data_IF_400078719899
#
_entry.id   IF_400078719899
#
_cell.length_a   1.000
_cell.length_b   1.000
_cell.length_c   1.000
_cell.angle_alpha   90.00
_cell.angle_beta   90.00
_cell.angle_gamma   90.00
#
_symmetry.space_group_name_H-M   'P 1'
#
loop_
_entity.id
_entity.type
_entity.pdbx_description
1 polymer ?
#
# COMPACT_ATOMS: atom_id res chain seq x y z
N UNK A 1 -13.22 1.00 9.73
CA UNK A 1 -12.91 -0.33 10.07
C UNK A 1 -11.19 -0.37 9.46
N UNK A 2 -11.19 -0.97 8.55
CA UNK A 2 -9.82 -1.51 8.44
C UNK A 2 -8.45 -0.37 8.60
N UNK A 3 -8.85 0.87 7.95
CA UNK A 3 -7.53 1.70 7.86
C UNK A 3 -7.46 2.70 9.47
N UNK A 4 -8.66 2.79 9.99
CA UNK A 4 -8.77 3.13 11.71
C UNK A 4 -7.99 2.00 12.45
N UNK A 5 -8.48 0.79 12.16
CA UNK A 5 -7.57 -0.59 12.74
C UNK A 5 -5.65 -0.25 12.74
N UNK A 6 -5.80 -0.37 11.53
CA UNK A 6 -4.06 0.14 10.95
C UNK A 6 -3.40 1.09 12.10
N UNK A 7 -4.38 2.70 11.59
CA UNK A 7 -3.73 3.89 11.99
C UNK A 7 -3.96 3.61 14.07
N UNK A 8 -5.10 3.10 14.60
CA UNK A 8 -4.75 2.87 15.71
C UNK A 8 -3.69 1.84 16.53
N UNK A 9 -3.29 0.72 15.59
CA UNK A 9 -2.39 0.01 15.91
C UNK A 9 -0.55 0.73 15.68
N UNK A 10 -0.25 1.58 15.30
CA UNK A 10 0.64 2.45 14.30
C UNK A 10 0.86 3.62 15.87
N UNK A 11 -0.48 4.13 16.04
CA UNK A 11 -0.43 5.12 17.27
C UNK A 11 -0.01 6.47 16.14
N UNK A 12 0.69 7.43 17.48
CA UNK A 12 1.72 8.63 16.98
C UNK A 12 2.40 8.29 15.80
N UNK A 13 2.71 7.08 15.69
CA UNK A 13 3.58 6.72 14.21
C UNK A 13 3.63 6.97 13.08
N UNK A 14 1.58 6.89 12.90
CA UNK A 14 0.59 6.78 11.90
C UNK A 14 0.95 8.56 11.08
N UNK A 15 1.92 9.20 10.99
CA UNK A 15 2.43 10.18 10.21
C UNK A 15 3.92 10.38 9.74
N UNK A 16 3.74 10.92 8.83
CA UNK A 16 4.42 11.80 8.09
C UNK A 16 5.00 10.90 6.47
N UNK A 17 5.49 10.35 5.88
CA UNK A 17 5.86 9.52 5.08
C UNK A 17 5.52 7.77 4.64
N UNK A 18 5.04 7.38 3.75
CA UNK A 18 4.25 6.23 4.08
C UNK A 18 4.24 5.48 2.77
N UNK A 19 4.70 3.89 2.53
CA UNK A 19 4.40 3.07 1.44
C UNK A 19 2.92 2.94 1.49
N UNK A 20 1.85 2.81 0.50
CA UNK A 20 0.14 2.14 0.80
C UNK A 20 0.87 1.20 -0.39
N UNK A 21 0.42 0.29 0.57
CA UNK A 21 0.28 -1.14 -0.53
C UNK A 21 -0.91 -1.58 -0.54
N UNK A 22 -1.84 -1.46 -1.59
CA UNK A 22 -2.96 -2.19 -2.11
C UNK A 22 -3.05 -4.10 -2.78
N UNK A 23 -3.21 -4.57 -1.85
CA UNK A 23 -3.18 -6.43 -2.74
C UNK A 23 -4.21 -7.24 -3.31
N UNK A 24 -4.83 -7.17 -3.81
CA UNK A 24 -5.78 -8.34 -4.54
C UNK A 24 -5.66 -9.74 -3.92
N UNK A 25 -6.50 -10.35 -3.20
CA UNK A 25 -6.40 -12.25 -3.30
C UNK A 25 -6.59 -12.66 -4.26
N UNK A 26 -6.56 -12.04 -5.22
CA UNK A 26 -6.92 -13.15 -6.77
C UNK A 26 -8.10 -12.32 -7.48
N UNK A 27 -9.08 -12.68 -6.99
CA UNK A 27 -10.76 -12.27 -7.11
C UNK A 27 -11.29 -11.35 -7.94
N UNK A 28 -10.42 -10.07 -7.19
CA UNK A 28 -11.21 -8.60 -7.19
C UNK A 28 -10.35 -7.96 -8.42
N UNK A 29 -11.31 -7.43 -9.21
CA UNK A 29 -10.96 -6.85 -10.58
C UNK A 29 -9.55 -5.80 -10.55
N UNK A 30 -8.48 -5.17 -10.98
CA UNK A 30 -7.79 -3.86 -10.59
C UNK A 30 -8.64 -2.82 -10.70
N UNK A 31 -9.78 -2.23 -11.01
CA UNK A 31 -10.38 -0.99 -11.11
C UNK A 31 -11.23 -1.05 -9.58
N UNK A 32 -11.50 -2.03 -9.16
CA UNK A 32 -11.50 -2.00 -7.67
C UNK A 32 -10.53 -1.80 -6.81
N UNK A 33 -9.40 -2.84 -7.00
CA UNK A 33 -8.10 -2.44 -6.15
C UNK A 33 -7.64 -0.73 -5.95
N UNK A 34 -7.65 -0.54 -6.99
CA UNK A 34 -7.56 1.40 -7.55
C UNK A 34 -9.04 2.36 -6.86
N UNK A 35 -9.89 1.60 -6.69
CA UNK A 35 -11.16 2.32 -5.97
C UNK A 35 -10.30 2.58 -4.00
N UNK A 36 -10.34 1.27 -4.03
CA UNK A 36 -10.04 0.57 -2.76
C UNK A 36 -9.01 1.66 -2.19
N UNK A 37 -7.41 1.61 -3.24
CA UNK A 37 -6.40 2.74 -2.67
C UNK A 37 -6.92 4.17 -2.58
N UNK A 38 -7.72 4.53 -3.52
CA UNK A 38 -8.33 5.90 -3.66
C UNK A 38 -8.58 6.10 -2.21
N UNK A 39 -9.67 5.28 -2.14
CA UNK A 39 -10.36 5.58 -0.40
C UNK A 39 -9.58 5.69 1.00
N UNK A 40 -8.09 4.63 0.75
CA UNK A 40 -7.20 4.03 1.64
C UNK A 40 -6.73 5.36 1.92
N UNK A 41 -6.29 6.11 1.08
CA UNK A 41 -5.27 6.93 0.85
C UNK A 41 -5.45 7.98 1.33
N UNK A 42 -7.27 8.73 0.98
CA UNK A 42 -7.96 10.02 1.58
C UNK A 42 -8.03 9.84 3.00
N UNK A 43 -8.57 8.41 3.45
CA UNK A 43 -7.95 8.30 4.93
C UNK A 43 -7.07 8.64 5.72
N UNK A 44 -5.75 8.07 5.25
CA UNK A 44 -4.41 7.92 5.99
C UNK A 44 -4.33 9.32 5.63
N UNK A 45 -4.49 9.96 4.27
CA UNK A 45 -3.67 11.46 4.01
C UNK A 45 -4.68 12.47 5.48
N UNK A 46 -5.68 12.40 5.40
CA UNK A 46 -6.95 13.20 6.41
C UNK A 46 -5.97 13.18 7.83
N UNK A 47 -5.43 12.23 8.46
CA UNK A 47 -4.69 11.67 9.46
C UNK A 47 -3.21 11.49 9.63
N UNK A 48 -2.66 12.65 8.64
CA UNK A 48 -1.38 12.98 8.82
C UNK A 48 -0.07 12.13 8.33
N UNK A 49 -0.04 11.34 7.65
CA UNK A 49 0.17 10.32 6.92
C UNK A 49 0.50 11.02 5.04
N UNK A 50 1.56 10.72 4.50
CA UNK A 50 1.98 11.09 3.44
C UNK A 50 1.90 10.23 2.64
N UNK A 51 1.34 9.37 1.74
CA UNK A 51 1.62 8.54 0.54
C UNK A 51 2.59 8.96 -0.32
N UNK A 52 3.66 8.61 -0.03
CA UNK A 52 4.82 9.28 -1.18
C UNK A 52 5.29 8.03 -2.27
N UNK A 53 4.76 6.50 -1.49
CA UNK A 53 4.95 5.31 -2.64
C UNK A 53 3.50 4.21 -2.58
N UNK A 54 3.53 3.74 -3.62
CA UNK A 54 2.06 3.19 -3.49
C UNK A 54 2.71 1.78 -4.36
N UNK A 55 1.88 0.59 -4.03
CA UNK A 55 1.35 -0.68 -4.69
C UNK A 55 0.97 -0.76 -4.74
N UNK A 56 -0.10 -1.18 -6.15
CA UNK A 56 -1.63 -1.21 -6.25
C UNK A 56 -1.63 -2.81 -7.37
N UNK A 57 -2.70 -3.79 -6.92
CA UNK A 57 -2.31 -5.18 -7.53
C UNK A 57 -2.47 -6.15 -6.87
N UNK A 58 -2.56 -7.03 -7.60
CA UNK A 58 -2.43 -9.00 -7.34
C UNK A 58 -0.77 -9.45 -7.38
N UNK A 59 -0.52 -9.35 -5.83
CA UNK A 59 1.63 -9.59 -5.77
C UNK A 59 1.44 -11.17 -5.01
N UNK A 60 0.44 -11.13 -3.36
CA UNK A 60 0.58 -11.94 -2.96
C UNK A 60 -1.02 -12.52 -2.86
N UNK A 61 -1.55 -13.68 -3.21
CA UNK A 61 -3.15 -13.92 -4.00
C UNK A 61 -3.55 -14.84 -2.78
N UNK A 62 -4.72 -15.27 -2.87
CA UNK A 62 -5.53 -16.49 -2.48
C UNK A 62 -5.76 -17.26 -3.11
N UNK A 63 -5.39 -17.45 -4.32
CA UNK A 63 -5.87 -18.22 -5.68
C UNK A 63 -6.59 -16.94 -6.31
N UNK A 64 -8.30 -17.85 -6.14
CA UNK A 64 -9.35 -16.81 -6.37
C UNK A 64 -10.06 -16.03 -5.63
N UNK A 65 -9.80 -15.74 -4.57
CA UNK A 65 -10.66 -14.67 -3.35
C UNK A 65 -10.95 -13.77 -3.81
N UNK A 66 -11.65 -13.39 -3.52
CA UNK A 66 -12.53 -11.79 -3.78
C UNK A 66 -12.28 -11.04 -2.47
N UNK A 67 -11.40 -10.07 -2.81
CA UNK A 67 -10.91 -9.15 -1.32
C UNK A 67 -9.54 -8.91 -1.62
N UNK A 68 -9.16 -7.79 -0.64
CA UNK A 68 -8.22 -6.71 -0.75
C UNK A 68 -7.71 -7.03 0.82
N UNK A 69 -5.90 -6.81 1.02
CA UNK A 69 -5.32 -6.26 2.00
C UNK A 69 -5.18 -4.77 1.65
N UNK A 70 -5.14 -4.14 2.57
CA UNK A 70 -4.54 -2.83 2.68
C UNK A 70 -3.23 -2.77 3.38
N UNK A 71 -1.86 -2.36 3.38
CA UNK A 71 -0.58 -2.37 3.97
C UNK A 71 -0.08 -1.24 4.17
N UNK A 72 0.06 -0.06 5.30
CA UNK A 72 0.86 0.79 5.33
C UNK A 72 2.00 0.23 6.44
N UNK A 73 3.58 0.97 5.00
CA UNK A 73 4.10 1.01 5.84
C UNK A 73 4.97 2.57 6.39
N UNK A 74 5.18 2.80 7.35
CA UNK A 74 5.59 4.07 7.39
C UNK A 74 7.23 4.41 7.55
N UNK A 75 7.99 5.64 6.55
CA UNK A 75 8.88 5.49 5.95
C UNK A 75 9.79 6.55 6.68
N UNK A 76 11.69 6.14 6.18
CA UNK A 76 11.96 6.85 6.32
C UNK A 76 13.21 6.89 5.18
N UNK A 77 14.18 7.82 4.78
CA UNK A 77 15.37 7.98 3.97
C UNK A 77 15.63 7.11 3.59
N UNK A 78 16.41 5.94 4.52
CA UNK A 78 17.14 4.82 4.11
C UNK A 78 16.07 4.02 3.40
N UNK A 79 14.55 3.62 3.89
CA UNK A 79 13.59 3.27 3.51
C UNK A 79 13.26 3.38 1.86
N UNK A 80 13.24 4.68 1.92
CA UNK A 80 12.84 5.60 0.89
C UNK A 80 13.78 4.58 -0.44
N UNK A 81 15.06 5.01 -0.29
CA UNK A 81 16.03 4.74 -1.08
C UNK A 81 16.10 2.91 -1.04
N UNK A 82 15.70 2.12 -0.31
CA UNK A 82 15.88 0.81 -0.88
C UNK A 82 14.50 0.72 -1.82
N UNK A 83 12.99 0.95 -1.24
CA UNK A 83 12.38 1.11 -2.06
C UNK A 83 12.87 1.44 -3.65
N UNK A 84 13.09 2.78 -4.03
CA UNK A 84 13.33 3.29 -5.50
C UNK A 84 14.43 3.01 -5.82
N UNK A 85 15.96 1.54 -5.35
CA UNK A 85 15.91 0.95 -5.97
C UNK A 85 15.46 0.30 -7.05
N UNK A 86 16.40 0.34 -8.58
CA UNK A 86 15.83 -0.71 -9.55
C UNK A 86 16.01 -2.07 -9.19
N UNK A 87 14.68 -2.39 -9.63
CA UNK A 87 14.22 -4.02 -9.63
C UNK A 87 13.44 -4.26 -11.07
N UNK A 88 14.32 -5.68 -11.14
CA UNK A 88 14.28 -6.58 -11.91
C UNK A 88 13.28 -7.93 -11.87
N UNK A 89 12.39 -8.42 -11.45
CA UNK A 89 11.98 -9.16 -11.05
C UNK A 89 10.44 -9.97 -11.75
N UNK A 90 10.05 -10.91 -11.64
CA UNK A 90 8.69 -11.36 -12.81
C UNK A 90 7.45 -10.51 -12.16
N UNK A 91 7.14 -9.47 -11.17
CA UNK A 91 5.94 -9.33 -10.53
C UNK A 91 6.21 -7.86 -10.52
N UNK A 92 7.94 -7.13 -9.97
CA UNK A 92 8.23 -5.71 -9.63
C UNK A 92 9.03 -5.39 -10.73
N UNK A 93 8.69 -4.54 -11.94
CA UNK A 93 10.26 -3.56 -12.51
C UNK A 93 10.07 -2.54 -12.68
N UNK A 94 11.32 -1.80 -12.20
CA UNK A 94 11.21 -0.31 -12.66
C UNK A 94 12.63 -0.04 -12.87
N UNK A 95 12.91 1.19 -12.33
CA UNK A 95 14.33 1.98 -12.47
C UNK A 95 15.07 1.50 -13.96
N UNK A 96 14.63 1.09 -15.05
CA UNK A 96 15.46 0.83 -15.92
C UNK A 96 15.89 2.02 -16.54
#
# INVERSE_FOLDING_TARGET
EICAAISGDLGDRAKGPALLFVNGFGGTPLMELYLMYNSARKIFEKNGVTVTRSLVGSYVTSLDMAGCSITLTMLDDETIALWDAPVHTAAMRWGM
#
